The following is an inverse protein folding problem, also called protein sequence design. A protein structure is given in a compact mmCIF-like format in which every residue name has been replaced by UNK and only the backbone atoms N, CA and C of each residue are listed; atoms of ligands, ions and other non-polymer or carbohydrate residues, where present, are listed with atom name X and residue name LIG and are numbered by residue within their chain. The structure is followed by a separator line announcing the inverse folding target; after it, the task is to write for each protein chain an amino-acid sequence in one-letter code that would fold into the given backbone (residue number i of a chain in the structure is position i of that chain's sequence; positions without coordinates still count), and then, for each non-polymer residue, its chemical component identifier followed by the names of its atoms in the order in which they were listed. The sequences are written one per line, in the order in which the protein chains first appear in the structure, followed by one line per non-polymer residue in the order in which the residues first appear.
data_IF_196339534553
#
_entry.id   IF_196339534553
#
_cell.length_a   1.000
_cell.length_b   1.000
_cell.length_c   1.000
_cell.angle_alpha   90.00
_cell.angle_beta   90.00
_cell.angle_gamma   90.00
#
_symmetry.space_group_name_H-M   'P 1'
#
loop_
_entity.id
_entity.type
_entity.pdbx_description
1 polymer ?
#
# COMPACT_ATOMS: atom_id res chain seq x y z
N UNK A 1 -2.68 -21.47 -0.33
CA UNK A 1 -2.23 -20.50 -1.15
C UNK A 1 -0.63 -20.80 -0.99
N UNK A 2 0.22 -20.79 -2.11
CA UNK A 2 1.58 -20.15 -2.37
C UNK A 2 1.77 -19.37 -3.14
N UNK A 3 1.86 -18.23 -2.38
CA UNK A 3 2.16 -17.20 -3.47
C UNK A 3 3.20 -16.81 -3.57
N UNK A 4 3.60 -16.65 -4.91
CA UNK A 4 4.92 -16.13 -5.22
C UNK A 4 5.36 -14.60 -5.05
N UNK A 5 4.38 -13.88 -4.41
CA UNK A 5 4.96 -12.51 -4.31
C UNK A 5 3.95 -11.75 -3.37
N UNK A 6 4.55 -10.94 -2.93
CA UNK A 6 3.20 -9.95 -2.25
C UNK A 6 3.88 -8.49 -2.60
N UNK A 7 2.41 -7.88 -3.03
CA UNK A 7 2.98 -6.48 -3.88
C UNK A 7 2.30 -5.46 -2.55
N UNK A 8 2.73 -4.25 -2.40
CA UNK A 8 1.98 -3.38 -1.15
C UNK A 8 1.86 -2.09 -1.77
N UNK A 9 0.83 -1.38 -2.66
CA UNK A 9 0.38 -0.34 -2.93
C UNK A 9 0.52 0.77 -1.55
N UNK A 10 1.15 1.56 -1.69
CA UNK A 10 1.05 2.75 -0.86
C UNK A 10 1.34 4.27 -1.48
N UNK A 11 0.66 5.04 -0.42
CA UNK A 11 1.63 6.39 -0.96
C UNK A 11 1.63 7.27 0.17
N UNK A 12 1.84 8.53 0.51
CA UNK A 12 1.95 9.08 1.26
C UNK A 12 0.98 8.93 2.32
N UNK A 13 1.32 9.68 3.93
CA UNK A 13 0.15 9.68 4.83
C UNK A 13 -0.95 10.51 4.98
N UNK A 14 -0.34 11.91 3.95
CA UNK A 14 -1.04 13.06 3.81
C UNK A 14 -1.95 12.54 2.16
N UNK A 15 -1.44 11.72 1.21
CA UNK A 15 -2.18 11.88 0.13
C UNK A 15 -3.39 11.14 0.50
N UNK A 16 -3.16 9.93 1.53
CA UNK A 16 -3.80 8.73 2.03
C UNK A 16 -5.18 9.45 2.59
N UNK A 17 -4.75 10.39 3.90
CA UNK A 17 -5.77 11.16 4.12
C UNK A 17 -6.91 12.10 3.90
N UNK A 18 -5.81 13.07 2.67
CA UNK A 18 -6.61 13.75 1.95
C UNK A 18 -7.77 12.85 0.79
N UNK A 19 -7.34 11.91 0.56
CA UNK A 19 -8.26 10.96 -0.26
C UNK A 19 -9.45 10.48 0.59
N UNK A 20 -9.17 9.81 1.88
CA UNK A 20 -10.12 9.52 2.47
C UNK A 20 -11.63 10.77 3.16
N UNK A 21 -10.43 12.02 3.38
CA UNK A 21 -11.32 12.42 3.83
C UNK A 21 -12.21 13.57 2.57
N UNK A 22 -11.93 13.14 1.16
CA UNK A 22 -12.70 13.64 0.33
C UNK A 22 -13.55 12.04 -0.18
N UNK A 23 -13.70 11.08 -0.04
CA UNK A 23 -14.52 9.77 -0.16
C UNK A 23 -15.75 9.80 0.12
N UNK A 24 -16.78 10.55 -0.36
CA UNK A 24 -18.00 10.31 0.50
C UNK A 24 -18.74 8.93 0.69
N UNK A 25 -18.34 8.08 -0.30
CA UNK A 25 -19.14 7.42 -0.74
C UNK A 25 -18.78 6.10 -0.01
N UNK A 26 -17.74 5.77 1.47
CA UNK A 26 -17.78 4.50 1.94
C UNK A 26 -17.54 5.31 3.49
N UNK A 27 -17.60 4.67 4.62
CA UNK A 27 -17.98 4.73 5.57
C UNK A 27 -16.27 4.04 6.08
N UNK A 28 -15.34 4.99 6.36
CA UNK A 28 -14.17 4.92 7.10
C UNK A 28 -13.89 5.41 8.39
N UNK A 29 -13.03 4.41 9.22
CA UNK A 29 -13.10 5.31 10.66
C UNK A 29 -12.04 6.35 10.21
N UNK A 30 -11.86 7.48 10.78
CA UNK A 30 -11.23 8.50 10.84
C UNK A 30 -9.83 8.42 11.42
N UNK A 31 -8.91 7.85 10.31
CA UNK A 31 -7.50 7.84 11.01
C UNK A 31 -6.55 9.01 10.58
N UNK A 32 -6.12 9.15 12.15
CA UNK A 32 -4.75 11.07 11.98
C UNK A 32 -3.96 9.99 10.70
N UNK A 33 -3.43 11.03 10.46
CA UNK A 33 -1.90 10.77 9.67
C UNK A 33 -1.19 9.54 10.13
N UNK A 34 -0.46 9.56 11.46
CA UNK A 34 0.22 8.79 11.88
C UNK A 34 -0.40 7.53 12.35
N UNK A 35 -1.92 7.27 12.40
CA UNK A 35 -2.39 6.45 12.74
C UNK A 35 -1.96 5.59 11.17
N UNK A 36 -2.62 6.38 10.36
CA UNK A 36 -1.94 5.43 8.62
C UNK A 36 -0.26 5.17 8.24
N UNK A 37 0.23 6.12 8.92
CA UNK A 37 1.66 6.09 8.66
C UNK A 37 1.93 4.39 9.52
N UNK A 38 1.62 4.62 10.65
CA UNK A 38 1.88 3.07 11.60
C UNK A 38 1.17 2.31 11.28
N UNK A 39 0.13 2.03 10.46
CA UNK A 39 -0.54 0.82 9.82
C UNK A 39 0.12 0.50 8.53
N UNK A 40 0.66 1.40 7.63
CA UNK A 40 1.72 1.41 6.66
C UNK A 40 3.02 0.35 7.38
N UNK A 41 3.52 0.77 8.05
CA UNK A 41 4.59 0.32 9.28
C UNK A 41 3.96 -1.11 9.46
N UNK A 42 2.74 -1.51 10.12
CA UNK A 42 2.74 -3.11 9.96
C UNK A 42 2.24 -3.63 8.64
N UNK A 43 2.19 -3.17 8.07
CA UNK A 43 1.83 -3.65 6.90
C UNK A 43 3.34 -3.74 5.97
N UNK A 44 4.21 -3.33 6.21
CA UNK A 44 5.46 -3.59 5.25
C UNK A 44 6.17 -4.76 6.46
N UNK A 45 5.82 -4.59 7.99
CA UNK A 45 6.54 -5.74 8.34
C UNK A 45 5.68 -6.99 8.90
N UNK A 46 4.32 -7.14 8.46
CA UNK A 46 3.75 -8.23 8.17
C UNK A 46 4.10 -8.75 6.74
N UNK A 47 4.14 -8.03 5.63
CA UNK A 47 4.56 -8.52 4.19
C UNK A 47 6.38 -9.58 4.14
N UNK A 48 7.13 -8.54 4.91
CA UNK A 48 7.90 -8.99 5.07
C UNK A 48 8.29 -10.62 5.75
N UNK A 49 7.62 -10.57 7.19
CA UNK A 49 7.11 -11.96 7.58
C UNK A 49 6.54 -12.94 7.01
N UNK A 50 5.43 -12.36 6.20
CA UNK A 50 5.00 -13.50 5.25
C UNK A 50 6.35 -14.40 3.93
N UNK A 51 6.82 -13.30 3.40
CA UNK A 51 7.65 -13.45 2.62
C UNK A 51 9.32 -14.25 3.20
N UNK A 52 9.25 -14.20 4.46
CA UNK A 52 10.01 -15.29 5.20
C UNK A 52 9.52 -16.73 5.39
N UNK A 53 8.23 -16.73 5.69
CA UNK A 53 7.83 -18.27 5.46
C UNK A 53 7.52 -18.38 4.18
N UNK A 54 7.21 -17.57 2.86
CA UNK A 54 7.00 -18.42 1.63
C UNK A 54 8.19 -18.64 0.72
N UNK A 55 9.17 -17.74 1.01
CA UNK A 55 10.24 -17.16 -0.19
C UNK A 55 9.38 -16.51 -0.83
N UNK A 56 8.49 -15.69 -1.11
CA UNK A 56 7.64 -14.95 -1.85
C UNK A 56 8.47 -13.42 -2.09
N UNK A 57 8.57 -13.00 -2.94
CA UNK A 57 9.17 -11.63 -3.27
C UNK A 57 8.40 -10.43 -2.29
N UNK A 58 8.68 -9.43 -1.90
CA UNK A 58 8.02 -8.41 -1.43
C UNK A 58 8.42 -7.22 -2.27
N UNK A 59 7.44 -6.36 -2.93
CA UNK A 59 7.32 -5.08 -3.98
C UNK A 59 6.33 -4.45 -3.33
N UNK A 60 7.18 -2.81 -3.03
CA UNK A 60 6.42 -2.14 -2.48
C UNK A 60 6.31 -0.78 -3.90
N UNK A 61 5.28 0.01 -3.98
CA UNK A 61 4.62 0.25 -5.61
C UNK A 61 4.06 1.46 -4.73
N UNK A 62 4.90 2.92 -5.08
CA UNK A 62 4.07 4.04 -4.96
C UNK A 62 3.15 4.92 -5.70
N UNK A 63 1.99 4.63 -5.48
CA UNK A 63 0.74 5.26 -5.77
C UNK A 63 0.20 6.80 -5.60
N UNK A 64 1.26 7.71 -5.72
CA UNK A 64 1.01 9.62 -5.39
C UNK A 64 -0.13 9.88 -6.43
N UNK A 65 -0.80 11.03 -5.85
CA UNK A 65 -1.68 11.64 -6.58
C UNK A 65 -1.34 12.61 -7.87
N UNK A 66 -1.71 11.76 -8.97
CA UNK A 66 -1.63 12.19 -9.95
C UNK A 66 -1.00 11.70 -11.02
N UNK A 67 -0.36 10.56 -10.53
CA UNK A 67 1.26 9.76 -11.23
C UNK A 67 0.18 8.13 -11.24
N UNK A 68 -0.95 7.98 -11.26
CA UNK A 68 -1.56 6.71 -11.52
C UNK A 68 -0.65 5.70 -12.70
N UNK A 69 -1.06 6.08 -13.99
CA UNK A 69 -0.54 5.48 -14.88
C UNK A 69 1.37 5.06 -14.37
N UNK A 70 1.91 5.71 -13.33
CA UNK A 70 3.04 5.12 -13.21
C UNK A 70 3.42 4.46 -12.36
N UNK A 71 2.48 4.43 -11.58
CA UNK A 71 2.10 3.05 -10.16
C UNK A 71 1.63 1.86 -11.21
N UNK A 72 1.04 1.96 -12.16
CA UNK A 72 0.54 0.94 -13.38
C UNK A 72 1.67 0.42 -13.75
N UNK A 73 2.43 1.22 -14.27
CA UNK A 73 3.49 1.13 -15.09
C UNK A 73 4.23 -0.14 -14.14
N UNK A 74 4.91 0.70 -13.58
CA UNK A 74 5.47 -0.28 -12.28
C UNK A 74 5.31 -1.55 -12.06
N UNK A 75 3.50 -2.05 -11.05
CA UNK A 75 3.19 -3.05 -11.49
C UNK A 75 3.00 -3.83 -12.45
N UNK A 76 2.86 -3.58 -13.63
CA UNK A 76 3.15 -4.12 -15.09
C UNK A 76 4.04 -4.62 -15.67
N UNK A 77 5.52 -3.89 -14.96
CA UNK A 77 6.62 -4.48 -15.12
C UNK A 77 6.84 -5.28 -13.68
N UNK A 78 6.25 -5.83 -12.44
CA UNK A 78 6.57 -6.93 -11.39
C UNK A 78 6.10 -7.68 -11.52
N UNK A 79 4.84 -7.72 -12.29
CA UNK A 79 3.62 -9.18 -12.37
C UNK A 79 4.53 -9.73 -13.65
#
# INVERSE_FOLDING_TARGET
MRPNQFILVEASHEEIAGRRNKDETRVRDMDTTEEIKEHQEINRATAMAYSMFTGAIVKIIKNHDGRLEEAVDVLMRAI
#
